data_IF_261857748394
#
_entry.id   IF_261857748394
#
_cell.length_a   1.000
_cell.length_b   1.000
_cell.length_c   1.000
_cell.angle_alpha   90.00
_cell.angle_beta   90.00
_cell.angle_gamma   90.00
#
_symmetry.space_group_name_H-M   'P 1'
#
loop_
_entity.id
_entity.type
_entity.pdbx_description
1 polymer ?
#
# COMPACT_ATOMS: atom_id res chain seq x y z
N UNK A 1 17.68 -6.82 -1.98
CA UNK A 1 17.00 -5.87 -1.59
C UNK A 1 16.27 -6.31 -1.07
N UNK A 2 15.12 -6.24 -0.50
CA UNK A 2 13.98 -6.53 0.20
C UNK A 2 13.48 -5.20 0.14
N UNK A 3 12.06 -5.37 -0.52
CA UNK A 3 11.29 -4.24 -0.06
C UNK A 3 10.48 -4.45 1.17
N UNK A 4 10.46 -3.32 2.37
CA UNK A 4 9.54 -3.83 3.43
C UNK A 4 8.06 -3.11 2.93
N UNK A 5 7.21 -4.43 3.51
CA UNK A 5 6.13 -3.80 3.74
C UNK A 5 5.78 -1.84 4.00
N UNK A 6 5.19 -1.17 3.74
CA UNK A 6 4.60 -0.26 4.76
C UNK A 6 3.40 -0.22 5.24
N UNK A 7 3.41 -1.39 5.71
CA UNK A 7 2.04 -1.87 6.08
C UNK A 7 2.42 -1.39 8.12
N UNK A 8 2.21 -0.51 8.44
CA UNK A 8 1.84 -0.18 9.85
C UNK A 8 1.33 -1.28 10.99
N UNK A 9 1.14 -2.59 10.42
CA UNK A 9 0.13 -3.17 11.69
C UNK A 9 -1.23 -3.08 11.91
N UNK A 10 -1.65 -1.99 11.31
CA UNK A 10 -2.87 -1.14 12.11
C UNK A 10 -3.70 -1.48 10.29
N UNK A 11 -4.43 -2.83 10.22
CA UNK A 11 -5.56 -2.79 9.04
C UNK A 11 -6.77 -2.16 9.64
N UNK A 12 -6.77 -0.80 9.13
CA UNK A 12 -8.23 0.12 9.07
C UNK A 12 -8.07 0.47 7.66
N UNK A 13 -9.35 0.01 7.64
CA UNK A 13 -9.92 -0.04 6.26
C UNK A 13 -10.90 0.96 5.94
N UNK A 14 -10.85 1.94 4.85
CA UNK A 14 -11.98 2.88 4.81
C UNK A 14 -13.48 2.60 4.92
N UNK A 15 -14.48 3.75 4.77
CA UNK A 15 -16.00 3.04 4.91
C UNK A 15 -16.65 2.51 3.41
N UNK A 16 -15.76 2.86 2.76
CA UNK A 16 -15.77 2.11 1.03
C UNK A 16 -14.71 0.52 0.98
N UNK A 17 -14.15 0.07 2.28
CA UNK A 17 -13.56 -1.01 1.98
C UNK A 17 -12.18 -0.47 0.66
N UNK A 18 -12.22 0.09 0.21
CA UNK A 18 -11.12 0.10 -1.23
C UNK A 18 -9.76 0.27 -0.62
N UNK A 19 -9.52 1.39 0.08
CA UNK A 19 -8.11 1.48 0.70
C UNK A 19 -7.83 1.59 2.34
N UNK A 20 -6.39 0.61 2.57
CA UNK A 20 -6.21 1.09 4.31
C UNK A 20 -6.57 2.77 4.44
N UNK A 21 -6.89 2.92 5.47
CA UNK A 21 -6.35 4.57 6.30
C UNK A 21 -5.54 4.47 6.77
N UNK A 22 -4.79 3.52 7.12
CA UNK A 22 -3.40 3.68 7.75
C UNK A 22 -2.15 3.72 6.17
N UNK A 23 -1.69 2.74 5.82
CA UNK A 23 -0.82 2.32 4.51
C UNK A 23 -1.01 2.95 3.17
N UNK A 24 -2.61 3.55 3.07
CA UNK A 24 -3.14 3.64 1.77
C UNK A 24 -3.05 3.04 0.56
N UNK A 25 -2.87 1.58 0.75
CA UNK A 25 -3.19 0.58 0.14
C UNK A 25 -4.15 0.36 0.07
N UNK A 26 -4.07 0.07 -1.53
CA UNK A 26 -5.89 -0.59 -1.78
C UNK A 26 -5.67 -2.44 -1.48
N UNK A 27 -6.72 -2.75 -1.21
CA UNK A 27 -7.07 -4.61 -0.61
C UNK A 27 -6.00 -5.23 -2.07
N UNK A 28 -6.68 -4.83 -3.61
CA UNK A 28 -5.67 -5.88 -3.92
C UNK A 28 -4.74 -5.63 -3.95
N UNK A 29 -3.87 -4.10 -3.78
CA UNK A 29 -2.78 -4.15 -3.57
C UNK A 29 -1.93 -4.97 -2.24
N UNK A 30 -2.70 -5.27 -1.20
CA UNK A 30 -2.38 -6.27 -0.22
C UNK A 30 -2.04 -7.40 -0.92
N UNK A 31 -2.98 -8.13 -1.23
CA UNK A 31 -2.94 -9.73 -1.38
C UNK A 31 -2.09 -9.71 -2.90
N UNK A 32 -1.93 -8.72 -3.64
CA UNK A 32 -1.05 -9.27 -4.43
C UNK A 32 0.36 -8.26 -4.28
N UNK A 33 0.67 -8.27 -3.11
CA UNK A 33 1.30 -7.57 -2.66
C UNK A 33 3.19 -8.88 -2.86
N UNK A 34 2.99 -10.12 -2.73
CA UNK A 34 3.95 -10.44 -2.45
C UNK A 34 4.48 -12.00 -3.88
N UNK A 35 2.98 -10.87 -4.39
CA UNK A 35 3.49 -11.29 -6.48
C UNK A 35 4.03 -10.39 -7.11
N UNK A 36 4.29 -9.12 -6.65
CA UNK A 36 4.83 -7.97 -7.00
C UNK A 36 6.23 -7.95 -7.26
N UNK A 37 6.86 -7.47 -8.45
CA UNK A 37 8.42 -7.65 -8.60
C UNK A 37 8.72 -6.36 -7.64
N UNK A 38 9.80 -6.60 -7.46
CA UNK A 38 10.53 -5.21 -6.90
C UNK A 38 10.21 -3.66 -7.82
N UNK A 39 10.18 -3.82 -8.80
CA UNK A 39 9.92 -2.77 -9.83
C UNK A 39 8.05 -2.08 -9.19
N UNK A 40 7.87 -3.00 -9.20
CA UNK A 40 6.25 -2.98 -8.88
C UNK A 40 5.95 -2.15 -7.52
N UNK A 41 6.51 -3.15 -6.73
CA UNK A 41 6.52 -2.42 -5.37
C UNK A 41 7.16 -1.31 -5.12
N UNK A 42 8.11 -0.82 -5.72
CA UNK A 42 8.82 0.64 -5.86
C UNK A 42 7.59 1.35 -6.02
N UNK A 43 7.55 1.09 -7.63
CA UNK A 43 6.43 2.00 -8.01
C UNK A 43 4.92 2.63 -7.28
N UNK A 44 4.18 0.97 -6.64
CA UNK A 44 3.30 1.28 -5.54
C UNK A 44 3.56 2.24 -4.30
N UNK A 45 4.90 1.70 -3.63
CA UNK A 45 5.23 2.96 -2.68
C UNK A 45 5.29 4.23 -3.15
N UNK A 46 5.85 4.59 -4.07
CA UNK A 46 5.62 6.04 -4.81
C UNK A 46 4.12 6.62 -4.83
N UNK A 47 3.46 6.09 -5.25
CA UNK A 47 1.74 5.93 -5.18
C UNK A 47 1.25 6.16 -4.11
N UNK A 48 2.02 5.72 -3.51
CA UNK A 48 1.30 5.43 -1.79
C UNK A 48 1.54 6.97 -0.73
N UNK A 49 3.13 7.22 -1.28
CA UNK A 49 3.60 8.53 -0.87
C UNK A 49 3.07 9.33 -1.43
N UNK A 50 2.75 9.62 -2.86
CA UNK A 50 1.44 10.71 -3.61
C UNK A 50 0.49 10.88 -2.98
N UNK A 51 -0.63 9.53 -2.12
CA UNK A 51 -1.63 9.26 -1.19
C UNK A 51 -1.33 10.20 -0.39
N UNK A 52 0.12 9.93 0.20
CA UNK A 52 -0.52 10.17 1.75
C UNK A 52 0.12 11.86 1.71
N UNK A 53 0.68 12.43 0.75
CA UNK A 53 0.89 13.76 0.57
C UNK A 53 -0.73 14.79 0.38
N UNK A 54 -1.52 13.94 -0.18
CA UNK A 54 -2.38 14.75 -0.69
C UNK A 54 -3.72 15.08 -0.03
N UNK A 55 -3.16 14.49 1.36
CA UNK A 55 -4.22 14.85 2.28
C UNK A 55 -3.58 15.64 3.78
#
# INVERSE_FOLDING_TARGET
>A
MTINSPCLGICKLDADRKNCTSCFRSIDEIENWINFSFKQKKKILKELSKRRQKK
#
